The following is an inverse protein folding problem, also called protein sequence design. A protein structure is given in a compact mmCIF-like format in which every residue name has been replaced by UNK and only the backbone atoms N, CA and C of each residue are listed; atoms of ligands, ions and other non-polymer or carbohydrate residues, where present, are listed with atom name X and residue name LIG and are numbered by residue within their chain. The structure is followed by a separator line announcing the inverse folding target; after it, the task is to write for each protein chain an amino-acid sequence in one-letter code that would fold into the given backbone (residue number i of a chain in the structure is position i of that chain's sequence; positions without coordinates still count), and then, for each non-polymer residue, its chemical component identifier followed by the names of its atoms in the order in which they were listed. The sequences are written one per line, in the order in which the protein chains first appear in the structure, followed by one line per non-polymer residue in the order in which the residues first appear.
data_IF_578504541909
#
_entry.id   IF_578504541909
#
_cell.length_a   1.000
_cell.length_b   1.000
_cell.length_c   1.000
_cell.angle_alpha   90.00
_cell.angle_beta   90.00
_cell.angle_gamma   90.00
#
_symmetry.space_group_name_H-M   'P 1'
#
loop_
_entity.id
_entity.type
_entity.pdbx_description
1 polymer ?
#
# COMPACT_ATOMS: atom_id res chain seq x y z
N UNK A 1 -10.66 13.47 -10.87
CA UNK A 1 -9.90 13.82 -8.44
C UNK A 1 -9.01 14.74 -8.47
N UNK A 2 -8.65 15.59 -8.42
CA UNK A 2 -6.69 15.97 -7.64
C UNK A 2 -7.30 15.06 -6.45
N UNK A 3 -6.30 14.22 -6.00
CA UNK A 3 -6.61 13.40 -4.53
C UNK A 3 -5.35 14.49 -3.31
N UNK A 4 -6.16 14.80 -2.73
CA UNK A 4 -5.70 15.94 -1.86
C UNK A 4 -4.86 15.70 -0.62
N UNK A 5 -3.38 15.60 -0.10
CA UNK A 5 -2.60 14.74 0.90
C UNK A 5 -2.54 16.01 1.91
N UNK A 6 -2.92 16.68 2.10
CA UNK A 6 -2.60 18.12 3.33
C UNK A 6 -1.35 17.49 3.73
N UNK A 7 0.09 18.58 4.35
CA UNK A 7 0.50 19.37 4.59
C UNK A 7 -0.23 19.25 5.97
N UNK A 8 0.20 18.76 7.38
CA UNK A 8 -0.55 18.89 8.56
C UNK A 8 -0.24 19.43 9.30
N UNK A 9 -0.24 21.06 9.58
CA UNK A 9 0.58 21.87 10.61
C UNK A 9 -0.45 21.84 12.12
N UNK A 10 0.05 21.40 13.62
CA UNK A 10 -0.26 21.52 14.49
C UNK A 10 0.61 22.82 15.14
N UNK A 11 -0.23 23.43 15.49
CA UNK A 11 0.32 24.51 16.15
C UNK A 11 -0.83 25.47 17.31
N UNK A 12 -0.67 25.89 18.74
CA UNK A 12 -2.01 26.11 18.92
C UNK A 12 -1.98 28.09 18.75
N UNK A 13 -1.05 28.50 18.22
CA UNK A 13 -0.91 29.78 17.55
C UNK A 13 -1.47 30.08 16.61
N UNK A 14 -1.39 28.89 15.25
CA UNK A 14 -1.93 28.92 13.87
C UNK A 14 -2.86 30.18 13.58
N UNK A 15 -3.81 30.27 14.47
CA UNK A 15 -4.82 31.50 14.01
C UNK A 15 -4.65 32.64 14.57
N UNK A 16 -3.46 32.72 15.87
CA UNK A 16 -2.89 33.82 16.51
C UNK A 16 -2.25 35.15 15.29
N UNK A 17 -2.31 36.65 16.21
CA UNK A 17 -1.49 37.66 15.64
C UNK A 17 -0.44 37.85 15.99
N UNK A 18 -0.06 37.23 17.02
CA UNK A 18 1.41 37.24 17.42
C UNK A 18 2.78 36.92 16.50
N UNK A 19 3.75 37.09 17.30
CA UNK A 19 4.95 36.41 16.49
C UNK A 19 5.21 34.64 15.75
N UNK A 20 4.96 34.24 16.72
CA UNK A 20 4.33 32.67 16.79
C UNK A 20 3.79 31.81 15.46
N UNK A 21 2.27 32.85 15.72
CA UNK A 21 1.40 32.48 14.59
C UNK A 21 1.88 32.73 13.03
N UNK A 22 2.38 34.16 13.13
CA UNK A 22 3.17 34.70 12.01
C UNK A 22 3.85 33.89 11.08
N UNK A 23 4.91 33.71 12.13
CA UNK A 23 6.01 32.97 11.86
C UNK A 23 5.32 31.20 11.17
N UNK A 24 4.41 30.74 11.93
CA UNK A 24 3.59 29.28 11.24
C UNK A 24 3.05 29.32 9.89
N UNK A 25 2.37 30.28 9.82
CA UNK A 25 1.46 31.06 8.66
C UNK A 25 2.65 31.28 7.73
N UNK A 26 3.41 32.21 7.41
CA UNK A 26 4.54 32.20 6.74
C UNK A 26 4.81 30.55 5.93
N UNK A 27 5.27 29.86 6.49
CA UNK A 27 5.82 28.31 6.15
C UNK A 27 4.42 27.93 5.44
N UNK A 28 3.24 27.70 5.75
CA UNK A 28 2.51 27.66 5.40
C UNK A 28 1.65 28.13 4.00
N UNK A 29 1.88 28.97 3.96
CA UNK A 29 1.78 30.31 2.90
C UNK A 29 2.96 29.63 1.29
N UNK A 30 3.80 29.36 2.41
CA UNK A 30 4.55 29.25 1.34
C UNK A 30 4.53 27.82 0.62
N UNK A 31 4.09 26.73 1.04
CA UNK A 31 3.78 25.19 1.22
C UNK A 31 2.73 25.49 0.07
N UNK A 32 1.39 26.52 0.37
CA UNK A 32 0.48 26.65 -0.30
C UNK A 32 0.55 27.16 -1.74
N UNK A 33 2.04 28.17 -1.88
CA UNK A 33 2.43 28.51 -3.24
C UNK A 33 2.82 27.77 -4.22
N UNK A 34 3.67 26.40 -3.66
CA UNK A 34 3.96 25.57 -4.27
C UNK A 34 2.81 24.15 -4.73
N UNK A 35 1.65 24.60 -4.36
CA UNK A 35 0.09 23.73 -5.00
C UNK A 35 0.48 22.30 -4.11
N UNK A 36 0.92 22.82 -3.20
CA UNK A 36 0.53 21.71 -1.56
C UNK A 36 -0.59 22.20 -0.74
N UNK A 37 -1.37 21.56 -0.57
CA UNK A 37 -2.88 21.68 0.51
C UNK A 37 -2.48 21.42 2.32
N UNK A 38 -1.95 22.63 3.12
CA UNK A 38 -1.95 23.15 4.48
C UNK A 38 -3.56 22.77 4.96
N UNK A 39 -3.36 21.91 5.99
CA UNK A 39 -4.18 21.91 7.50
C UNK A 39 -3.84 22.28 8.19
N UNK A 40 -3.82 23.36 8.79
CA UNK A 40 -3.43 23.98 10.07
C UNK A 40 -4.73 23.20 11.65
N UNK A 41 -4.45 22.79 12.09
CA UNK A 41 -5.24 22.40 13.66
C UNK A 41 -4.10 23.37 14.75
N UNK A 42 -5.30 23.53 15.85
CA UNK A 42 -4.71 24.32 17.14
C UNK A 42 -4.84 23.82 17.94
N UNK A 43 -4.95 22.05 17.92
CA UNK A 43 -4.92 21.62 19.36
C UNK A 43 -4.42 20.15 19.17
N UNK A 44 -3.35 19.34 20.02
CA UNK A 44 -3.31 18.20 20.16
C UNK A 44 -4.80 17.48 20.73
N UNK A 45 -5.58 17.99 21.10
CA UNK A 45 -6.99 17.51 21.91
C UNK A 45 -8.08 16.86 21.03
N UNK A 46 -7.99 17.20 19.59
CA UNK A 46 -9.00 16.97 18.96
C UNK A 46 -8.35 16.31 18.24
N UNK A 47 -7.96 14.67 18.82
CA UNK A 47 -7.80 13.79 18.14
C UNK A 47 -8.42 12.69 17.22
N UNK A 48 -9.77 12.94 17.53
CA UNK A 48 -11.12 12.55 17.25
C UNK A 48 -11.16 13.07 15.51
N UNK A 49 -10.91 14.29 15.40
CA UNK A 49 -10.74 14.88 14.14
C UNK A 49 -9.27 14.63 13.25
N UNK A 50 -8.46 14.54 13.97
CA UNK A 50 -7.33 14.13 13.74
C UNK A 50 -7.16 12.49 13.03
N UNK A 51 -7.90 11.83 13.74
CA UNK A 51 -7.92 10.22 13.20
C UNK A 51 -8.28 10.05 11.93
N UNK A 52 -9.34 10.95 11.32
CA UNK A 52 -9.95 10.84 10.15
C UNK A 52 -8.97 11.61 8.88
N UNK A 53 -7.91 12.68 9.36
CA UNK A 53 -7.22 13.25 8.66
C UNK A 53 -5.71 13.03 8.67
N UNK A 54 -5.37 11.64 9.70
CA UNK A 54 -4.12 11.06 9.68
C UNK A 54 -4.16 10.08 8.40
N UNK A 55 -5.23 9.64 8.13
CA UNK A 55 -5.21 8.76 6.91
C UNK A 55 -4.49 9.79 5.52
N UNK A 56 -4.87 10.73 5.39
CA UNK A 56 -5.06 11.76 4.17
C UNK A 56 -3.29 12.52 3.86
N UNK A 57 -2.84 12.07 5.39
CA UNK A 57 -1.60 13.83 5.73
C UNK A 57 -0.74 12.97 4.85
N UNK A 58 0.10 13.84 4.08
CA UNK A 58 1.57 13.84 3.52
C UNK A 58 2.47 14.08 4.13
N UNK A 59 2.72 15.08 5.58
CA UNK A 59 3.84 15.37 6.24
C UNK A 59 2.88 15.64 7.32
N UNK A 60 3.72 15.81 8.80
CA UNK A 60 3.43 16.55 9.63
C UNK A 60 4.56 17.59 10.17
N UNK A 61 3.63 18.55 10.34
CA UNK A 61 4.57 19.34 11.61
C UNK A 61 4.37 19.96 12.51
N UNK A 62 4.89 19.35 13.59
CA UNK A 62 4.48 19.42 15.51
C UNK A 62 5.26 21.24 15.88
N UNK A 63 4.50 21.96 16.09
CA UNK A 63 4.93 23.32 16.88
C UNK A 63 4.81 22.67 18.54
N UNK A 64 6.25 23.24 18.79
CA UNK A 64 6.63 23.08 20.14
C UNK A 64 6.89 24.15 20.74
N UNK A 65 5.89 24.50 22.10
CA UNK A 65 6.27 26.45 22.67
C UNK A 65 7.36 26.14 23.78
N UNK A 66 7.76 27.13 23.44
CA UNK A 66 9.24 27.51 24.22
C UNK A 66 8.68 27.94 25.43
N UNK A 67 7.47 28.47 25.83
CA UNK A 67 7.24 28.89 27.81
C UNK A 67 7.08 27.23 28.23
N UNK A 68 6.70 25.94 27.38
CA UNK A 68 6.54 25.15 27.90
C UNK A 68 7.84 23.73 28.02
N UNK A 69 8.77 24.59 27.02
CA UNK A 69 9.85 23.65 26.85
C UNK A 69 11.56 24.34 27.59
N UNK A 70 11.27 25.49 27.29
CA UNK A 70 12.39 26.36 27.57
C UNK A 70 12.45 26.86 28.79
N UNK A 71 11.33 27.46 29.72
CA UNK A 71 11.05 28.20 30.89
C UNK A 71 10.11 28.18 31.63
N UNK A 72 10.03 26.78 31.26
CA UNK A 72 8.39 25.90 32.33
C UNK A 72 9.12 25.47 33.60
N UNK A 73 8.49 24.98 34.16
CA UNK A 73 8.87 24.07 35.76
C UNK A 73 9.08 22.69 35.14
N UNK A 74 10.16 21.79 35.55
CA UNK A 74 10.53 20.48 35.20
C UNK A 74 9.06 19.61 35.00
N UNK A 75 8.29 19.79 35.77
CA UNK A 75 6.72 18.88 35.67
C UNK A 75 6.13 19.14 34.51
N UNK A 76 6.03 20.84 34.06
CA UNK A 76 5.34 21.36 32.46
C UNK A 76 6.16 20.65 31.70
N UNK A 77 8.16 21.11 31.85
CA UNK A 77 8.54 20.33 30.60
C UNK A 77 8.43 18.77 30.30
N UNK A 78 8.12 17.77 31.24
CA UNK A 78 8.03 17.00 31.49
C UNK A 78 7.04 16.09 30.77
N UNK A 79 5.78 16.88 31.29
CA UNK A 79 3.86 16.63 31.15
C UNK A 79 4.20 17.08 29.05
N UNK A 80 4.83 18.39 28.68
CA UNK A 80 4.92 18.53 27.60
C UNK A 80 5.68 17.40 26.51
N UNK A 81 6.51 16.89 27.39
CA UNK A 81 7.62 15.91 26.38
C UNK A 81 6.65 14.71 26.59
N UNK A 82 5.59 14.18 27.61
CA UNK A 82 5.17 13.17 27.94
C UNK A 82 3.90 12.93 26.58
N UNK A 83 3.30 14.56 26.27
CA UNK A 83 2.14 14.32 25.07
C UNK A 83 2.76 14.17 23.73
N UNK A 84 3.70 14.97 23.12
CA UNK A 84 4.55 15.22 22.11
C UNK A 84 5.01 13.40 21.78
N UNK A 85 5.91 12.77 22.66
CA UNK A 85 5.53 11.16 22.59
C UNK A 85 4.80 10.39 22.13
N UNK A 86 4.11 10.67 22.97
CA UNK A 86 2.38 9.75 23.00
C UNK A 86 2.11 10.04 21.45
N UNK A 87 1.71 11.50 21.36
CA UNK A 87 1.32 12.16 19.86
C UNK A 87 2.59 11.49 18.05
N UNK A 88 3.91 11.57 18.34
CA UNK A 88 4.88 11.00 17.93
C UNK A 88 4.26 9.22 17.39
N UNK A 89 4.44 8.76 18.49
CA UNK A 89 4.12 7.48 18.88
C UNK A 89 3.06 6.71 18.12
N UNK A 90 2.11 7.52 18.12
CA UNK A 90 0.22 7.54 17.28
C UNK A 90 0.61 7.67 15.94
N UNK A 91 1.23 8.76 15.81
CA UNK A 91 1.16 8.37 14.00
C UNK A 91 2.59 7.55 13.76
N UNK A 92 3.26 7.56 14.26
CA UNK A 92 4.27 5.88 13.91
C UNK A 92 3.20 4.50 13.20
N UNK A 93 2.22 4.92 14.64
CA UNK A 93 1.41 3.31 14.36
C UNK A 93 0.67 3.52 13.48
N UNK A 94 0.26 4.31 12.96
CA UNK A 94 -0.34 3.87 11.98
C UNK A 94 0.25 4.71 10.34
N UNK A 95 1.14 5.15 10.83
CA UNK A 95 1.82 5.80 9.55
C UNK A 95 3.80 5.81 9.57
N UNK A 96 4.30 3.90 9.68
CA UNK A 96 5.63 4.15 10.14
C UNK A 96 7.12 4.84 9.39
N UNK A 97 6.54 5.73 8.01
CA UNK A 97 7.48 6.73 7.29
C UNK A 97 6.91 7.70 6.55
N UNK A 98 6.01 7.93 7.23
CA UNK A 98 5.45 9.81 6.81
C UNK A 98 6.32 10.54 7.32
N UNK A 99 6.60 11.78 6.45
CA UNK A 99 7.65 12.50 7.37
C UNK A 99 6.93 13.56 8.66
N UNK A 100 8.04 13.88 9.80
CA UNK A 100 7.52 14.77 10.98
C UNK A 100 8.45 15.34 11.29
N UNK A 101 8.17 16.49 11.03
CA UNK A 101 9.12 18.08 12.02
C UNK A 101 8.82 18.01 13.02
N UNK A 102 9.47 18.78 13.78
CA UNK A 102 9.30 19.95 14.86
C UNK A 102 9.59 20.99 13.65
N UNK A 103 8.71 22.29 14.58
CA UNK A 103 8.75 23.88 14.38
C UNK A 103 9.02 24.28 15.88
N UNK A 104 10.25 24.90 16.36
CA UNK A 104 10.00 25.91 17.51
C UNK A 104 11.22 26.47 17.54
N UNK A 105 11.90 27.20 18.17
CA UNK A 105 13.24 27.92 18.40
C UNK A 105 14.40 27.23 18.75
N UNK A 106 15.59 26.99 18.33
CA UNK A 106 16.60 26.60 18.55
C UNK A 106 16.79 26.17 19.94
N UNK A 107 16.99 26.84 20.63
CA UNK A 107 16.86 26.48 22.15
C UNK A 107 16.36 25.34 22.87
N UNK A 108 15.18 25.41 22.00
CA UNK A 108 14.48 24.64 22.39
C UNK A 108 14.52 23.03 22.21
N UNK A 109 15.12 23.02 20.71
CA UNK A 109 15.65 21.64 20.35
C UNK A 109 16.77 20.83 21.08
N UNK A 110 17.78 21.63 21.85
CA UNK A 110 18.98 20.90 22.46
C UNK A 110 17.73 20.57 23.66
N UNK A 111 16.38 20.35 24.24
CA UNK A 111 15.77 19.70 25.00
C UNK A 111 15.30 18.40 25.03
N UNK A 112 14.95 18.15 23.38
CA UNK A 112 13.94 17.16 23.07
C UNK A 112 15.47 16.23 23.04
N UNK A 113 14.22 14.92 23.93
CA UNK A 113 14.86 13.32 23.99
C UNK A 113 15.62 12.45 22.51
N UNK A 114 16.63 12.11 22.77
CA UNK A 114 17.00 10.79 21.42
C UNK A 114 16.29 10.35 21.02
N UNK A 115 15.39 9.92 22.06
CA UNK A 115 14.05 8.58 21.44
C UNK A 115 12.76 9.18 20.57
N UNK A 116 12.48 10.62 20.84
CA UNK A 116 11.88 11.38 19.85
C UNK A 116 12.33 11.70 18.37
N UNK A 117 13.82 12.60 18.53
CA UNK A 117 14.34 13.06 17.54
C UNK A 117 14.69 11.79 16.96
N UNK A 118 14.84 10.56 16.90
CA UNK A 118 14.96 9.37 15.78
C UNK A 118 13.68 9.24 15.14
N UNK A 119 12.59 9.38 15.67
CA UNK A 119 11.29 9.58 15.16
C UNK A 119 10.95 10.60 14.12
N UNK A 120 11.79 11.63 13.85
CA UNK A 120 11.56 13.12 13.04
C UNK A 120 12.43 12.52 11.88
N UNK A 121 11.86 13.83 10.87
CA UNK A 121 12.79 14.04 9.70
C UNK A 121 13.43 15.30 9.43
N UNK A 122 13.46 16.18 10.38
CA UNK A 122 14.06 17.15 10.80
C UNK A 122 13.27 18.45 12.30
N UNK A 123 13.94 19.62 12.65
CA UNK A 123 14.10 20.57 12.93
C UNK A 123 13.87 21.84 12.15
N UNK A 124 12.53 22.39 12.54
CA UNK A 124 12.59 24.04 11.84
C UNK A 124 13.11 24.77 12.58
N UNK A 125 13.89 25.49 12.45
CA UNK A 125 13.91 26.50 13.53
C UNK A 125 13.16 28.00 13.35
N UNK A 126 12.44 28.60 13.96
CA UNK A 126 11.67 29.23 14.30
C UNK A 126 12.57 30.70 14.07
N UNK A 127 12.46 31.53 12.82
CA UNK A 127 13.19 32.88 12.94
C UNK A 127 14.37 32.83 12.44
N UNK A 128 14.90 31.69 12.26
CA UNK A 128 16.36 31.30 11.29
C UNK A 128 16.44 30.37 9.90
N UNK A 129 14.90 29.85 9.97
CA UNK A 129 14.88 29.31 8.54
C UNK A 129 14.46 29.65 7.76
N UNK A 130 14.76 30.33 6.42
CA UNK A 130 13.24 30.85 5.53
C UNK A 130 12.60 29.80 5.06
N UNK A 131 11.32 30.10 5.34
CA UNK A 131 10.22 29.57 4.92
C UNK A 131 10.23 28.61 3.36
N UNK A 132 10.52 29.42 2.54
CA UNK A 132 10.72 29.01 0.94
C UNK A 132 11.14 28.03 1.03
N UNK A 133 12.70 27.84 1.93
CA UNK A 133 13.71 27.12 1.61
C UNK A 133 13.09 25.49 2.08
N UNK A 134 12.32 26.18 3.15
CA UNK A 134 12.00 25.01 4.38
C UNK A 134 10.58 24.29 3.45
N UNK A 135 9.77 24.65 2.89
CA UNK A 135 8.67 24.45 2.46
C UNK A 135 8.84 23.61 1.51
N UNK A 136 9.75 23.86 0.30
CA UNK A 136 10.63 23.05 -0.84
C UNK A 136 10.75 21.40 -0.26
N UNK A 137 12.01 21.65 0.84
CA UNK A 137 12.51 20.84 1.54
C UNK A 137 10.87 19.43 2.28
N UNK A 138 10.13 20.20 2.69
CA UNK A 138 9.33 19.41 3.25
C UNK A 138 8.85 18.51 2.37
N UNK A 139 7.67 19.39 1.21
CA UNK A 139 7.20 18.84 -0.33
C UNK A 139 7.77 18.21 -0.60
N UNK A 140 9.10 17.56 -0.70
CA UNK A 140 9.85 17.11 -1.42
C UNK A 140 10.08 15.61 -0.85
N UNK A 141 10.09 15.79 0.46
CA UNK A 141 10.07 14.29 1.56
C UNK A 141 8.03 14.25 1.46
N UNK A 142 7.24 14.77 1.57
CA UNK A 142 6.28 14.38 1.28
C UNK A 142 5.46 13.99 0.13
N UNK A 143 6.12 14.51 -1.03
CA UNK A 143 6.10 14.01 -2.44
C UNK A 143 6.97 12.22 -2.49
N UNK A 144 8.09 12.21 -1.64
CA UNK A 144 8.64 10.92 -1.58
C UNK A 144 8.00 10.08 -1.20
N UNK A 145 7.37 10.26 0.43
CA UNK A 145 6.34 9.63 1.44
C UNK A 145 5.37 9.04 0.20
N UNK A 146 4.63 10.16 -0.67
CA UNK A 146 3.69 9.49 -1.31
C UNK A 146 3.65 8.41 -2.53
N UNK A 147 5.24 9.08 -3.33
CA UNK A 147 5.23 7.69 -4.65
C UNK A 147 5.80 6.39 -3.90
N UNK A 148 5.79 6.88 -2.33
CA UNK A 148 6.76 5.43 -1.95
C UNK A 148 5.64 4.68 -1.02
N UNK A 149 3.99 5.09 -0.63
CA UNK A 149 2.73 4.53 -0.83
C UNK A 149 2.10 3.67 -1.79
N UNK A 150 2.91 4.05 -3.29
CA UNK A 150 2.07 3.28 -4.22
C UNK A 150 3.04 1.97 -4.29
N UNK A 151 2.10 0.77 -4.63
CA UNK A 151 2.46 -0.35 -5.33
C UNK A 151 3.86 -0.34 -6.19
N UNK A 152 4.57 -1.09 -5.96
CA UNK A 152 6.14 -0.79 -6.67
C UNK A 152 5.89 -1.05 -8.32
N UNK A 153 5.41 -2.07 -8.45
CA UNK A 153 4.65 -2.04 -10.28
C UNK A 153 4.03 -1.23 -10.76
N UNK A 154 2.95 -0.78 -9.75
CA UNK A 154 1.77 0.10 -10.30
C UNK A 154 3.18 1.56 -10.43
N UNK A 155 3.57 2.19 -9.90
CA UNK A 155 4.52 3.13 -9.66
C UNK A 155 5.44 3.15 -11.02
N UNK A 156 6.07 2.00 -11.23
CA UNK A 156 6.82 1.97 -12.53
C UNK A 156 6.15 1.83 -13.84
N UNK A 157 5.22 1.25 -13.69
CA UNK A 157 3.88 2.21 -14.71
C UNK A 157 3.48 3.24 -15.02
N UNK A 158 3.33 3.58 -14.18
CA UNK A 158 3.02 5.33 -13.84
C UNK A 158 4.03 6.20 -14.55
N UNK A 159 5.41 6.18 -13.97
CA UNK A 159 6.51 6.88 -14.85
C UNK A 159 6.59 6.12 -16.15
N UNK A 160 6.29 5.17 -16.14
CA UNK A 160 6.61 4.86 -18.00
C UNK A 160 5.56 5.70 -18.62
N UNK A 161 4.81 5.66 -18.17
CA UNK A 161 3.26 5.56 -19.18
C UNK A 161 3.72 7.78 -19.37
N UNK A 162 4.41 8.18 -17.92
CA UNK A 162 4.46 9.38 -18.14
C UNK A 162 5.39 9.81 -18.64
N UNK A 163 6.54 9.36 -19.16
CA UNK A 163 7.73 9.46 -19.98
C UNK A 163 8.24 9.92 -20.67
N UNK A 164 7.04 9.48 -21.63
CA UNK A 164 6.31 9.59 -23.03
C UNK A 164 7.44 8.48 -24.32
N UNK A 165 8.10 7.52 -23.63
CA UNK A 165 9.50 6.99 -24.08
C UNK A 165 8.74 6.26 -25.04
N UNK A 166 9.24 6.35 -26.56
CA UNK A 166 9.04 5.81 -27.64
C UNK A 166 8.54 4.31 -27.40
N UNK A 167 7.60 3.43 -28.24
CA UNK A 167 7.09 2.67 -27.79
C UNK A 167 7.27 1.84 -28.92
N UNK A 168 8.68 0.97 -29.04
CA UNK A 168 9.33 0.14 -30.02
C UNK A 168 8.36 -1.57 -30.18
N UNK A 169 7.49 -1.85 -28.99
CA UNK A 169 6.75 -2.83 -28.85
C UNK A 169 5.45 -3.23 -29.07
N UNK A 170 4.99 -4.25 -28.84
CA UNK A 170 3.41 -3.95 -28.85
C UNK A 170 2.70 -3.76 -27.61
N UNK A 171 1.58 -3.20 -27.66
CA UNK A 171 0.61 -3.16 -28.60
C UNK A 171 0.95 -2.46 -29.61
N UNK A 172 0.63 -2.60 -30.80
CA UNK A 172 0.73 -1.93 -31.85
C UNK A 172 0.17 -0.29 -32.36
N UNK A 173 -0.76 -0.03 -30.91
CA UNK A 173 -1.19 1.36 -30.99
C UNK A 173 -0.55 2.48 -30.49
N UNK A 174 0.50 1.91 -29.80
CA UNK A 174 1.93 3.23 -29.85
C UNK A 174 1.38 4.17 -28.29
N UNK A 175 0.68 3.80 -27.76
CA UNK A 175 0.27 4.56 -26.39
C UNK A 175 -0.92 5.02 -26.70
N UNK A 176 -1.80 4.64 -27.65
CA UNK A 176 -3.22 4.87 -28.35
C UNK A 176 -3.05 5.91 -29.35
N UNK A 177 -2.03 6.16 -30.11
CA UNK A 177 -1.26 7.33 -31.00
C UNK A 177 -2.80 6.71 -32.69
N UNK A 178 -2.54 5.47 -32.37
CA UNK A 178 -3.01 5.15 -33.72
C UNK A 178 -4.81 5.16 -33.41
N UNK A 179 -5.29 5.07 -32.69
CA UNK A 179 -6.64 5.75 -32.49
C UNK A 179 -6.93 7.01 -33.11
N UNK A 180 -6.17 7.76 -32.69
CA UNK A 180 -6.27 9.17 -33.01
C UNK A 180 -6.79 9.45 -34.65
N UNK A 181 -6.44 8.28 -35.37
CA UNK A 181 -6.29 8.61 -36.58
C UNK A 181 -7.94 8.66 -37.46
N UNK A 182 -8.69 7.71 -36.74
CA UNK A 182 -10.38 7.98 -36.87
C UNK A 182 -11.37 8.24 -35.64
N UNK A 183 -12.75 9.02 -36.60
CA UNK A 183 -13.07 9.23 -35.63
C UNK A 183 -13.58 8.91 -34.02
N UNK A 184 -14.13 7.39 -34.75
CA UNK A 184 -14.15 6.25 -34.34
C UNK A 184 -13.22 5.70 -32.74
N UNK A 185 -11.75 5.64 -33.42
CA UNK A 185 -10.91 5.53 -32.79
C UNK A 185 -10.46 6.75 -32.02
N UNK A 186 -10.99 7.97 -31.77
CA UNK A 186 -11.06 9.42 -31.31
C UNK A 186 -11.80 8.51 -30.22
N UNK A 187 -13.48 8.73 -30.47
CA UNK A 187 -14.34 8.29 -29.34
C UNK A 187 -13.88 7.17 -28.43
N UNK A 188 -13.12 6.15 -29.07
CA UNK A 188 -12.31 5.12 -27.68
C UNK A 188 -11.08 5.97 -27.29
N UNK A 189 -10.22 6.29 -27.96
CA UNK A 189 -9.48 7.25 -26.95
C UNK A 189 -9.99 8.26 -25.66
N UNK A 190 -11.11 9.21 -26.28
CA UNK A 190 -11.64 9.89 -25.15
C UNK A 190 -12.53 9.21 -24.04
N UNK A 191 -12.99 7.52 -24.39
CA UNK A 191 -13.50 7.30 -23.12
C UNK A 191 -12.65 6.25 -21.87
N UNK A 192 -11.56 5.78 -22.80
CA UNK A 192 -10.89 5.44 -21.45
C UNK A 192 -9.24 6.01 -21.33
N UNK A 193 -9.32 7.35 -21.89
CA UNK A 193 -8.12 8.25 -21.68
C UNK A 193 -7.12 7.56 -21.93
N UNK A 194 -5.78 8.67 -22.02
CA UNK A 194 -4.90 8.98 -22.28
C UNK A 194 -3.46 7.85 -21.69
N UNK A 195 -3.54 7.92 -20.30
CA UNK A 195 -3.19 7.20 -18.99
C UNK A 195 -3.04 5.84 -19.21
N UNK A 196 -4.63 5.50 -20.00
CA UNK A 196 -4.95 3.37 -19.81
C UNK A 196 -4.28 2.92 -20.82
N UNK A 197 -3.97 4.01 -22.28
CA UNK A 197 -3.57 3.44 -23.35
C UNK A 197 -2.17 3.43 -23.36
N UNK A 198 -1.50 4.07 -22.73
CA UNK A 198 0.29 4.26 -22.11
C UNK A 198 0.16 3.28 -21.82
N UNK A 199 -0.37 2.78 -20.26
CA UNK A 199 -0.39 1.79 -19.58
C UNK A 199 -0.23 0.61 -19.92
N UNK A 200 -0.84 -0.03 -21.54
CA UNK A 200 -0.99 -0.71 -21.90
C UNK A 200 0.16 -1.16 -23.11
N UNK A 201 0.91 -1.97 -22.58
CA UNK A 201 2.33 -2.26 -22.57
C UNK A 201 2.80 -3.67 -22.82
N UNK A 202 3.90 -4.06 -23.26
CA UNK A 202 4.43 -5.56 -23.37
C UNK A 202 4.98 -5.57 -21.79
N UNK A 203 4.95 -7.16 -21.87
CA UNK A 203 5.80 -7.51 -20.70
C UNK A 203 7.17 -7.44 -20.94
N UNK A 204 7.84 -7.35 -22.09
CA UNK A 204 9.02 -7.48 -22.66
C UNK A 204 10.51 -5.58 -22.37
N UNK A 205 9.01 -4.91 -22.03
CA UNK A 205 9.70 -3.58 -21.30
C UNK A 205 10.85 -3.65 -19.86
N UNK A 206 11.92 -3.70 -20.22
CA UNK A 206 12.66 -3.66 -19.08
C UNK A 206 12.61 -2.77 -17.83
N UNK A 207 12.61 -1.52 -18.02
CA UNK A 207 12.11 -0.57 -16.75
C UNK A 207 10.93 -1.14 -16.02
N UNK A 208 9.64 -2.22 -16.64
CA UNK A 208 8.60 -2.40 -15.96
C UNK A 208 8.98 -4.41 -15.00
N UNK A 209 10.38 -4.64 -15.14
CA UNK A 209 10.98 -6.05 -15.05
C UNK A 209 10.49 -7.49 -15.73
N UNK A 210 10.74 -8.47 -15.42
CA UNK A 210 10.18 -9.56 -15.90
C UNK A 210 9.54 -10.45 -14.82
N UNK A 211 8.46 -10.95 -15.32
CA UNK A 211 7.57 -11.85 -14.58
C UNK A 211 7.75 -13.67 -14.96
N UNK A 212 8.44 -14.32 -15.94
CA UNK A 212 9.26 -15.07 -15.70
C UNK A 212 9.99 -14.87 -14.80
N UNK A 213 11.39 -14.04 -14.95
CA UNK A 213 12.70 -14.28 -13.87
C UNK A 213 12.38 -13.56 -12.72
N UNK A 214 11.43 -12.84 -12.31
CA UNK A 214 10.78 -12.22 -10.90
C UNK A 214 11.63 -11.49 -10.84
N UNK A 215 12.07 -10.53 -11.63
CA UNK A 215 13.23 -8.79 -11.80
C UNK A 215 12.40 -7.95 -11.62
N UNK A 216 13.22 -7.07 -11.05
CA UNK A 216 12.72 -5.26 -11.32
C UNK A 216 11.72 -5.10 -10.22
N UNK A 217 10.66 -4.38 -11.01
CA UNK A 217 9.06 -3.79 -10.34
C UNK A 217 8.30 -5.08 -10.05
N UNK A 218 8.26 -5.89 -11.00
CA UNK A 218 7.31 -7.04 -11.23
C UNK A 218 8.13 -8.01 -9.50
N UNK A 219 9.38 -8.42 -9.30
CA UNK A 219 9.73 -8.72 -7.72
C UNK A 219 9.83 -8.16 -6.94
N UNK A 220 9.67 -7.05 -7.08
CA UNK A 220 9.58 -5.40 -6.02
C UNK A 220 8.12 -5.80 -5.05
N UNK A 221 7.15 -6.05 -5.92
CA UNK A 221 5.74 -6.11 -5.72
C UNK A 221 5.54 -7.54 -4.92
N UNK A 222 6.10 -8.28 -5.64
CA UNK A 222 5.74 -9.96 -4.78
C UNK A 222 6.65 -9.92 -3.48
N UNK A 223 7.46 -9.55 -3.25
CA UNK A 223 8.21 -9.09 -2.02
C UNK A 223 7.54 -8.38 -0.98
N UNK A 224 6.94 -6.93 -1.34
CA UNK A 224 6.06 -6.40 -0.66
C UNK A 224 4.56 -6.98 -0.40
N UNK A 225 3.97 -7.83 -1.41
CA UNK A 225 2.96 -9.33 -1.28
C UNK A 225 2.81 -9.85 -0.35
N UNK A 226 4.13 -10.41 -0.52
CA UNK A 226 5.05 -11.66 0.55
C UNK A 226 4.68 -11.11 2.53
N UNK A 227 5.70 -9.79 2.14
CA UNK A 227 5.73 -9.31 3.16
C UNK A 227 4.27 -8.87 3.96
N UNK A 228 3.43 -8.56 3.52
CA UNK A 228 1.87 -7.91 3.44
C UNK A 228 0.95 -9.24 4.43
N UNK A 229 1.12 -10.33 3.47
CA UNK A 229 0.29 -11.51 4.06
C UNK A 229 1.27 -12.59 4.45
N UNK A 230 2.97 -12.00 5.52
CA UNK A 230 3.20 -13.21 6.12
C UNK A 230 4.07 -14.17 5.28
N UNK A 231 3.70 -14.00 4.36
CA UNK A 231 4.73 -15.47 3.63
C UNK A 231 5.85 -15.02 3.37
N UNK A 232 6.55 -16.17 2.69
CA UNK A 232 8.08 -16.30 2.46
C UNK A 232 8.20 -15.99 1.03
N UNK A 233 7.26 -16.21 0.30
CA UNK A 233 6.79 -15.91 -1.40
C UNK A 233 5.55 -15.68 -1.89
N UNK A 234 5.71 -14.67 -2.72
CA UNK A 234 4.26 -14.48 -2.84
C UNK A 234 4.55 -14.34 -4.58
N UNK A 235 3.82 -15.11 -5.77
CA UNK A 235 4.08 -14.71 -7.07
C UNK A 235 2.53 -14.40 -7.84
N UNK A 236 3.04 -13.45 -8.62
CA UNK A 236 2.02 -12.81 -9.32
C UNK A 236 1.74 -13.82 -10.83
N UNK A 237 0.24 -14.02 -10.22
CA UNK A 237 0.04 -15.40 -11.99
C UNK A 237 -1.04 -14.49 -12.73
N UNK A 238 -1.14 -14.13 -13.62
CA UNK A 238 -1.30 -13.17 -14.48
C UNK A 238 -2.89 -14.27 -15.48
N UNK A 239 -2.67 -15.30 -15.62
CA UNK A 239 -3.78 -15.72 -16.16
C UNK A 239 -4.83 -16.20 -15.37
N UNK A 240 -4.44 -15.95 -13.62
CA UNK A 240 -5.95 -16.09 -13.32
C UNK A 240 -6.01 -16.95 -12.07
N UNK A 241 -6.64 -17.32 -11.26
CA UNK A 241 -6.60 -18.03 -10.13
C UNK A 241 -7.03 -19.48 -10.92
N UNK A 242 -7.38 -19.94 -11.95
CA UNK A 242 -7.04 -21.22 -12.55
C UNK A 242 -6.03 -21.91 -12.86
N UNK A 243 -5.01 -21.00 -13.13
CA UNK A 243 -3.66 -21.05 -13.54
C UNK A 243 -3.17 -21.11 -12.05
N UNK A 244 -3.25 -19.99 -11.48
CA UNK A 244 -2.67 -20.59 -9.88
C UNK A 244 -2.72 -22.19 -9.36
N UNK A 245 -4.29 -22.63 -9.43
CA UNK A 245 -4.03 -23.82 -8.90
C UNK A 245 -3.49 -24.86 -9.44
N UNK A 246 -3.39 -24.73 -10.81
CA UNK A 246 -2.50 -25.69 -11.83
C UNK A 246 -1.18 -25.68 -11.46
N UNK A 247 -0.48 -24.21 -11.18
CA UNK A 247 0.76 -24.52 -10.72
C UNK A 247 0.93 -25.33 -9.30
N UNK A 248 0.04 -24.60 -8.41
CA UNK A 248 0.04 -25.41 -7.09
C UNK A 248 0.00 -27.00 -7.34
N UNK A 249 -1.03 -27.38 -7.82
CA UNK A 249 -0.96 -28.80 -7.88
C UNK A 249 0.34 -29.21 -8.69
N UNK A 250 0.42 -28.96 -9.72
CA UNK A 250 1.72 -29.73 -10.62
C UNK A 250 3.03 -29.35 -9.72
N UNK A 251 3.08 -28.46 -8.82
CA UNK A 251 4.57 -28.13 -7.76
C UNK A 251 4.36 -29.61 -6.77
N UNK A 252 2.98 -29.57 -6.48
CA UNK A 252 2.93 -30.85 -4.90
C UNK A 252 2.17 -32.06 -5.09
N UNK A 253 1.71 -32.25 -6.31
CA UNK A 253 0.70 -33.76 -6.72
C UNK A 253 1.61 -34.40 -7.79
N UNK A 254 2.13 -35.50 -8.10
CA UNK A 254 2.70 -36.62 -8.59
C UNK A 254 1.42 -37.34 -9.44
N UNK A 255 1.62 -38.56 -9.92
CA UNK A 255 0.82 -39.28 -10.75
C UNK A 255 0.63 -40.24 -9.85
N UNK A 256 -0.58 -40.66 -9.76
CA UNK A 256 -1.46 -42.07 -8.55
C UNK A 256 -1.10 -41.25 -7.22
N UNK A 257 -0.88 -39.87 -6.98
CA UNK A 257 -0.99 -39.47 -5.69
C UNK A 257 -2.80 -39.50 -5.36
N UNK A 258 -2.92 -39.91 -3.93
CA UNK A 258 -4.12 -39.88 -3.30
C UNK A 258 -4.34 -38.35 -2.85
N UNK A 259 -5.89 -37.22 -3.36
CA UNK A 259 -6.09 -36.53 -3.49
C UNK A 259 -7.29 -36.28 -2.46
N UNK A 260 -7.75 -35.61 -1.73
CA UNK A 260 -8.94 -35.56 -0.98
C UNK A 260 -9.52 -34.00 -1.53
N UNK A 261 -10.56 -33.98 -1.77
CA UNK A 261 -11.09 -32.92 -2.77
C UNK A 261 -12.44 -32.51 -2.21
N UNK A 262 -13.17 -31.58 -1.96
CA UNK A 262 -14.62 -31.10 -2.21
C UNK A 262 -14.76 -31.76 -3.42
N UNK A 263 -16.71 -32.51 -3.54
CA UNK A 263 -16.97 -32.73 -4.43
C UNK A 263 -17.58 -31.25 -5.47
N UNK A 264 -17.46 -30.36 -4.49
CA UNK A 264 -18.21 -28.56 -5.43
C UNK A 264 -17.11 -27.97 -5.28
N UNK A 265 -15.50 -28.79 -5.69
CA UNK A 265 -14.57 -27.63 -6.41
C UNK A 265 -14.90 -27.03 -7.04
N UNK A 266 -13.89 -26.12 -7.69
CA UNK A 266 -13.79 -25.25 -8.86
C UNK A 266 -13.58 -26.36 -10.07
N UNK A 267 -13.80 -26.02 -11.33
CA UNK A 267 -13.49 -27.15 -12.61
C UNK A 267 -11.61 -27.14 -12.95
N UNK A 268 -11.17 -26.01 -12.04
CA UNK A 268 -9.59 -25.84 -12.44
C UNK A 268 -8.81 -27.46 -11.66
N UNK A 269 -9.46 -27.88 -10.54
CA UNK A 269 -9.14 -28.11 -9.52
C UNK A 269 -9.57 -29.83 -9.96
N UNK A 270 -10.85 -30.01 -10.79
CA UNK A 270 -10.79 -30.97 -11.50
C UNK A 270 -9.96 -31.41 -12.79
N UNK A 271 -9.79 -30.75 -13.48
CA UNK A 271 -8.45 -30.38 -14.23
C UNK A 271 -7.24 -30.57 -14.54
N UNK A 272 -6.56 -30.25 -12.59
CA UNK A 272 -5.60 -30.35 -12.09
C UNK A 272 -5.34 -31.65 -11.98
N UNK A 273 -6.34 -32.41 -11.29
CA UNK A 273 -6.31 -33.69 -10.99
C UNK A 273 -5.80 -34.71 -12.22
N UNK A 274 -6.77 -34.24 -12.99
CA UNK A 274 -6.59 -35.01 -14.37
C UNK A 274 -5.35 -34.96 -15.29
N UNK A 275 -4.93 -33.85 -14.91
CA UNK A 275 -3.32 -33.51 -15.45
C UNK A 275 -2.27 -34.21 -14.86
N UNK A 276 -2.34 -34.38 -13.81
CA UNK A 276 -1.32 -34.47 -12.90
C UNK A 276 -1.42 -36.56 -12.61
N UNK A 277 -2.64 -36.26 -13.10
CA UNK A 277 -2.99 -38.21 -12.63
C UNK A 277 -3.34 -38.64 -11.51
N UNK A 278 -3.76 -37.72 -10.68
CA UNK A 278 -3.96 -37.94 -9.45
C UNK A 278 -5.04 -38.78 -9.06
N UNK A 279 -5.51 -39.22 -7.90
CA UNK A 279 -6.36 -40.25 -7.75
C UNK A 279 -7.44 -39.45 -6.63
N UNK A 280 -8.43 -38.90 -7.02
CA UNK A 280 -9.56 -38.23 -6.22
C UNK A 280 -10.01 -38.85 -5.32
N UNK A 281 -10.15 -38.35 -4.07
CA UNK A 281 -11.07 -38.82 -2.91
C UNK A 281 -12.11 -38.10 -2.41
N UNK A 282 -13.47 -38.13 -2.87
CA UNK A 282 -14.41 -36.89 -2.35
C UNK A 282 -15.22 -36.93 -1.39
N UNK A 283 -14.84 -35.55 -0.91
CA UNK A 283 -15.67 -35.40 0.33
C UNK A 283 -17.63 -34.78 -0.27
N UNK A 284 -18.49 -35.33 0.46
CA UNK A 284 -19.65 -34.77 -0.22
C UNK A 284 -20.38 -34.17 0.89
N UNK A 285 -20.61 -32.64 0.10
CA UNK A 285 -21.28 -31.60 0.21
C UNK A 285 -22.63 -32.26 1.14
N UNK A 286 -23.34 -31.60 1.70
CA UNK A 286 -24.98 -31.92 1.85
C UNK A 286 -26.28 -31.42 0.59
N UNK A 287 -27.18 -31.68 0.36
CA UNK A 287 -28.17 -30.44 -0.50
C UNK A 287 -29.62 -30.59 -0.05
N UNK A 288 -29.95 -29.45 -0.20
CA UNK A 288 -31.26 -29.07 0.75
C UNK A 288 -32.46 -29.64 -0.51
N UNK A 289 -33.83 -30.22 0.20
CA UNK A 289 -34.35 -30.33 -0.72
C UNK A 289 -34.87 -30.02 -2.26
N UNK A 290 -34.26 -28.51 -2.72
CA UNK A 290 -34.56 -27.74 -3.62
C UNK A 290 -32.57 -28.93 -4.48
N UNK A 291 -32.00 -29.40 -3.71
CA UNK A 291 -30.90 -29.43 -4.74
C UNK A 291 -30.06 -28.48 -4.66
N UNK A 292 -29.79 -27.65 -3.72
CA UNK A 292 -28.92 -26.52 -3.47
C UNK A 292 -27.71 -27.29 -2.76
N UNK A 293 -26.51 -26.95 -3.13
CA UNK A 293 -25.30 -27.24 -2.20
C UNK A 293 -25.37 -26.66 -1.19
N UNK A 294 -25.30 -27.86 0.09
CA UNK A 294 -24.81 -26.71 1.51
C UNK A 294 -23.50 -27.37 2.12
N UNK A 295 -23.02 -27.23 3.42
CA UNK A 295 -21.48 -27.76 3.83
C UNK A 295 -21.57 -28.87 3.78
N UNK A 296 -20.01 -29.13 3.69
CA UNK A 296 -20.11 -30.68 3.92
C UNK A 296 -19.34 -31.17 5.42
N UNK A 297 -20.57 -31.91 5.96
CA UNK A 297 -20.36 -32.74 7.33
C UNK A 297 -19.29 -32.59 7.57
N UNK A 298 -19.01 -32.38 9.01
CA UNK A 298 -17.71 -32.60 9.90
C UNK A 298 -17.20 -33.68 9.77
N UNK A 299 -18.52 -34.76 9.77
CA UNK A 299 -18.10 -36.85 9.41
C UNK A 299 -17.40 -36.64 8.22
N UNK A 300 -17.64 -36.17 7.34
CA UNK A 300 -16.49 -36.41 5.87
C UNK A 300 -14.94 -35.97 6.19
N UNK A 301 -14.72 -35.19 7.25
CA UNK A 301 -13.24 -34.68 7.31
C UNK A 301 -12.75 -35.60 8.63
N UNK A 302 -13.11 -36.79 9.13
CA UNK A 302 -12.76 -37.86 9.95
C UNK A 302 -11.90 -38.56 9.24
N UNK A 303 -10.65 -38.70 10.34
CA UNK A 303 -10.17 -40.01 9.46
C UNK A 303 -10.29 -41.36 9.26
N UNK A 304 -11.33 -41.83 10.29
CA UNK A 304 -12.16 -43.19 9.39
C UNK A 304 -12.86 -42.83 8.38
N UNK A 305 -13.35 -41.66 7.96
CA UNK A 305 -14.35 -41.36 6.86
C UNK A 305 -13.19 -41.46 5.54
N UNK A 306 -12.33 -40.65 5.73
CA UNK A 306 -11.13 -40.54 4.71
C UNK A 306 -10.71 -42.51 3.91
N UNK A 307 -10.29 -42.53 5.13
CA UNK A 307 -9.97 -44.00 5.35
C UNK A 307 -10.40 -44.69 4.31
N UNK A 308 -12.45 -44.64 4.98
CA UNK A 308 -12.84 -46.14 3.87
C UNK A 308 -13.56 -45.63 2.83
N UNK A 309 -13.25 -44.01 2.47
CA UNK A 309 -13.40 -43.78 0.75
C UNK A 309 -12.03 -44.05 -0.12
N UNK A 310 -10.98 -43.97 0.65
CA UNK A 310 -9.65 -44.30 0.27
C UNK A 310 -10.10 -46.20 -0.57
N UNK A 311 -10.36 -46.73 0.79
CA UNK A 311 -10.51 -48.52 0.82
C UNK A 311 -11.77 -48.66 -0.37
N UNK A 312 -12.82 -48.08 -0.60
CA UNK A 312 -14.22 -48.08 -1.73
C UNK A 312 -13.22 -47.68 -3.01
N UNK A 313 -12.56 -46.91 -2.62
CA UNK A 313 -11.86 -46.36 -4.72
C UNK A 313 -11.20 -47.25 -4.82
N UNK A 314 -11.19 -48.53 -5.89
CA UNK A 314 -10.14 -49.30 -6.20
C UNK A 314 -8.96 -48.63 -6.77
N UNK A 315 -9.21 -47.16 -7.56
CA UNK A 315 -7.81 -46.96 -7.76
C UNK A 315 -6.90 -46.74 -6.71
N UNK A 316 -7.54 -46.10 -5.60
CA UNK A 316 -6.94 -45.57 -4.28
C UNK A 316 -6.11 -46.87 -3.64
N UNK A 317 -6.85 -48.15 -3.91
CA UNK A 317 -6.69 -48.91 -2.78
C UNK A 317 -5.33 -49.54 -3.32
N UNK A 318 -4.77 -49.03 -4.48
CA UNK A 318 -4.14 -50.06 -5.40
C UNK A 318 -2.70 -49.29 -5.20
N UNK A 319 -2.53 -48.04 -5.13
CA UNK A 319 -1.73 -46.63 -4.74
C UNK A 319 -1.15 -46.91 -3.43
N UNK A 320 -1.53 -47.25 -2.82
CA UNK A 320 -1.02 -47.27 -1.57
C UNK A 320 0.08 -48.08 -1.06
#
# INVERSE_FOLDING_TARGET
MKFRFPIVIIDEDFRSENNSGLGIRALADAIEKEQMEVLGVTSYGDLSQFAQQQSRASAFILSIDDEEFGSGSAEETDGALLQLRAFVKEIRHKNANIPIYLYGETRTSRHIPNDILRELHGFIHMFEDTPEFVARHIIREAKTYLDGLSPPFFRALVHYAQDGSYSWHCPGHSGGVAFLKSPIGQMFHQFFGENLLRADVCNSVEELGQLLDHTGPVAASERNAARIYSADHCYFVTNGTSTSNKMVWHSIVAQDDIVVVDRNCHKSILHSIIMCGAIPVFLMPTRNHLGIIGPIPLEEFTTESIARKIEANPFARDAA
#
